data_IF_040249727794
#
_entry.id   IF_040249727794
#
_cell.length_a   1.000
_cell.length_b   1.000
_cell.length_c   1.000
_cell.angle_alpha   90.00
_cell.angle_beta   90.00
_cell.angle_gamma   90.00
#
_symmetry.space_group_name_H-M   'P 1'
#
loop_
_entity.id
_entity.type
_entity.pdbx_description
1 polymer ?
#
# COMPACT_ATOMS: atom_id res chain seq x y z
N UNK A 1 -30.23 -22.01 -0.68
CA UNK A 1 -30.11 -20.85 -0.63
C UNK A 1 -28.61 -20.43 -0.94
N UNK A 2 -27.70 -20.59 -1.95
CA UNK A 2 -26.57 -20.26 -1.81
C UNK A 2 -26.13 -18.80 -1.02
N UNK A 3 -25.68 -18.70 0.01
CA UNK A 3 -25.15 -17.41 0.18
C UNK A 3 -24.24 -16.59 -1.11
N UNK A 4 -24.59 -15.60 -1.59
CA UNK A 4 -23.73 -14.98 -2.48
C UNK A 4 -22.18 -14.85 -2.08
N UNK A 5 -20.99 -15.32 -2.65
CA UNK A 5 -19.72 -15.80 -2.15
C UNK A 5 -19.55 -13.90 -2.63
N UNK A 6 -19.35 -13.43 -1.44
CA UNK A 6 -18.97 -12.25 -1.20
C UNK A 6 -17.78 -11.66 -2.03
N UNK A 7 -17.59 -10.92 -3.40
CA UNK A 7 -16.24 -10.70 -4.07
C UNK A 7 -15.49 -10.48 -2.40
N UNK A 8 -14.23 -11.10 -2.51
CA UNK A 8 -13.23 -11.04 -1.53
C UNK A 8 -12.83 -9.78 -1.19
N UNK A 9 -13.53 -9.20 -0.49
CA UNK A 9 -13.48 -7.52 0.22
C UNK A 9 -11.03 -7.81 0.56
N UNK A 10 -11.10 -7.09 0.16
CA UNK A 10 -9.10 -6.83 -0.03
C UNK A 10 -9.37 -5.91 0.86
N UNK A 11 -9.64 -6.64 2.59
CA UNK A 11 -9.12 -6.26 3.56
C UNK A 11 -7.77 -5.64 3.16
N UNK A 12 -7.25 -4.99 4.01
CA UNK A 12 -6.36 -3.99 4.46
C UNK A 12 -5.34 -4.85 4.84
N UNK A 13 -4.45 -5.16 5.18
CA UNK A 13 -3.43 -5.95 5.84
C UNK A 13 -3.44 -4.72 7.57
N UNK A 14 -2.88 -4.98 8.36
CA UNK A 14 -3.91 -4.16 10.24
C UNK A 14 -2.88 -3.12 9.97
N UNK A 15 -3.05 -1.68 8.90
CA UNK A 15 -2.19 -0.91 8.80
C UNK A 15 -3.40 0.40 8.51
N UNK A 16 -3.18 1.54 9.35
CA UNK A 16 -4.39 2.39 9.19
C UNK A 16 -4.58 3.38 8.71
N UNK A 17 -5.29 2.77 6.99
CA UNK A 17 -5.64 3.55 5.79
C UNK A 17 -7.17 3.73 5.14
N UNK A 18 -7.43 4.16 5.32
CA UNK A 18 -8.74 3.93 4.46
C UNK A 18 -8.85 3.31 3.53
N UNK A 19 -9.74 1.85 3.20
CA UNK A 19 -10.03 1.44 1.82
C UNK A 19 -9.85 2.04 0.53
N UNK A 20 -10.29 2.95 0.72
CA UNK A 20 -9.88 3.64 -0.94
C UNK A 20 -8.63 3.99 -0.60
N UNK A 21 -7.13 5.08 0.28
CA UNK A 21 -6.50 4.65 0.13
C UNK A 21 -5.77 3.29 -0.17
N UNK A 22 -6.01 2.29 0.48
CA UNK A 22 -5.68 1.00 0.36
C UNK A 22 -6.02 0.33 -0.97
N UNK A 23 -7.00 0.75 -1.97
CA UNK A 23 -6.77 0.58 -3.15
C UNK A 23 -5.76 1.14 -3.87
N UNK A 24 -5.54 2.42 -3.79
CA UNK A 24 -4.57 2.93 -5.02
C UNK A 24 -3.41 2.55 -4.63
N UNK A 25 -2.34 2.34 -3.39
CA UNK A 25 -1.67 1.83 -2.56
C UNK A 25 -0.94 0.55 -3.56
N UNK A 26 -2.43 -0.72 -2.98
CA UNK A 26 -2.34 -1.75 -3.49
C UNK A 26 -2.46 -1.80 -4.90
N UNK A 27 -2.54 -0.80 -6.17
CA UNK A 27 -2.54 -0.93 -7.30
C UNK A 27 -1.03 -0.55 -7.99
N UNK A 28 -0.96 0.49 -6.82
CA UNK A 28 0.93 0.93 -7.60
C UNK A 28 1.86 0.27 -7.26
N UNK A 29 2.11 -0.51 -6.24
CA UNK A 29 2.44 -2.04 -5.36
C UNK A 29 2.21 -2.92 -6.87
N UNK A 30 1.26 -3.01 -6.65
CA UNK A 30 1.19 -4.56 -8.20
C UNK A 30 1.89 -3.96 -9.21
N UNK A 31 1.71 -3.02 -9.51
CA UNK A 31 2.12 -2.58 -10.98
C UNK A 31 3.85 -2.51 -10.81
N UNK A 32 4.64 -1.95 -9.81
CA UNK A 32 5.97 -1.53 -9.68
C UNK A 32 6.77 -2.62 -8.88
N UNK A 33 6.18 -3.55 -8.12
CA UNK A 33 6.71 -4.12 -6.86
C UNK A 33 6.71 -5.50 -7.65
N UNK A 34 6.50 -6.35 -8.93
CA UNK A 34 6.08 -7.13 -8.45
C UNK A 34 7.41 -8.19 -8.45
N UNK A 35 7.34 -9.43 -7.39
CA UNK A 35 8.25 -9.94 -7.10
C UNK A 35 9.41 -9.46 -5.58
N UNK A 36 8.81 -8.14 -5.31
CA UNK A 36 9.67 -7.56 -3.54
C UNK A 36 8.40 -8.05 -2.66
N UNK A 37 8.84 -8.12 -1.52
CA UNK A 37 8.17 -7.93 -0.33
C UNK A 37 8.57 -6.88 0.24
N UNK A 38 7.28 -6.34 0.18
CA UNK A 38 6.87 -4.81 0.91
C UNK A 38 6.27 -5.10 2.30
N UNK A 39 6.86 -4.40 3.39
CA UNK A 39 6.24 -4.10 4.57
C UNK A 39 6.02 -3.21 4.70
N UNK A 40 5.01 -2.66 5.57
CA UNK A 40 4.20 -1.28 6.03
C UNK A 40 5.62 -1.00 7.70
N UNK A 41 5.39 -0.40 8.15
CA UNK A 41 6.24 0.35 9.35
C UNK A 41 5.76 1.63 9.74
N UNK A 42 6.46 2.03 11.03
CA UNK A 42 6.06 3.31 11.52
C UNK A 42 4.41 3.36 12.10
N UNK A 43 4.23 4.70 12.08
CA UNK A 43 2.78 4.96 13.21
C UNK A 43 1.64 4.30 12.33
N UNK A 44 1.89 4.00 11.15
CA UNK A 44 0.03 3.41 10.83
C UNK A 44 0.14 2.23 10.29
N UNK A 45 1.23 1.25 10.99
CA UNK A 45 1.47 0.22 11.12
C UNK A 45 1.27 -0.55 12.57
N UNK A 46 1.64 0.25 13.57
CA UNK A 46 1.91 0.67 15.30
C UNK A 46 0.42 0.58 15.62
N UNK A 47 -0.71 1.60 14.80
CA UNK A 47 -1.66 1.61 15.19
C UNK A 47 -1.60 3.05 16.10
N UNK A 48 -0.27 3.86 16.08
CA UNK A 48 -0.57 5.06 16.53
C UNK A 48 -0.71 6.23 15.53
N UNK A 49 -0.81 5.86 13.96
CA UNK A 49 -0.94 7.08 13.53
C UNK A 49 -1.86 8.42 13.87
N UNK A 50 -1.54 9.57 13.35
CA UNK A 50 -2.34 10.68 13.47
C UNK A 50 -2.84 11.01 12.14
N UNK A 51 -3.80 11.85 11.58
CA UNK A 51 -5.00 11.81 10.73
C UNK A 51 -3.74 12.22 9.38
N UNK A 52 -3.08 13.07 9.61
CA UNK A 52 -1.84 13.31 8.39
C UNK A 52 -0.71 12.29 8.55
N UNK A 53 -0.50 11.49 9.40
CA UNK A 53 0.93 10.76 9.54
C UNK A 53 1.05 9.86 7.76
N UNK A 54 2.38 9.72 7.80
CA UNK A 54 2.39 9.31 6.26
C UNK A 54 2.28 7.85 6.25
N UNK A 55 2.57 7.01 5.24
CA UNK A 55 2.98 5.41 5.07
C UNK A 55 4.29 5.04 5.13
N UNK A 56 4.78 4.36 6.02
CA UNK A 56 6.62 4.38 5.73
C UNK A 56 5.86 2.69 5.06
N UNK A 57 7.17 2.45 4.20
CA UNK A 57 6.70 1.08 3.17
C UNK A 57 8.71 0.40 3.51
N UNK A 58 9.03 -0.15 3.41
CA UNK A 58 10.25 -1.11 3.21
C UNK A 58 10.52 -2.16 2.22
N UNK A 59 11.12 -2.41 1.14
CA UNK A 59 10.89 -2.85 -0.25
C UNK A 59 12.30 -3.92 -0.48
N UNK A 60 12.24 -4.77 -0.18
CA UNK A 60 13.39 -6.11 -0.22
C UNK A 60 12.79 -7.02 -1.46
N UNK A 61 13.80 -7.32 -2.48
CA UNK A 61 15.31 -6.73 -2.56
C UNK A 61 14.95 -5.40 -2.99
N UNK A 62 15.81 -4.18 -2.72
CA UNK A 62 15.92 -2.71 -3.02
C UNK A 62 15.79 -2.61 -4.44
N UNK A 63 14.66 -1.96 -5.08
CA UNK A 63 15.06 -1.51 -6.24
C UNK A 63 15.69 -0.49 -6.64
N UNK A 64 16.38 -0.67 -7.82
CA UNK A 64 17.12 0.22 -8.61
C UNK A 64 16.60 1.65 -8.63
N UNK A 65 17.45 2.33 -8.86
CA UNK A 65 16.98 4.07 -8.68
C UNK A 65 15.93 5.07 -9.10
N UNK A 66 15.93 4.21 -10.86
CA UNK A 66 15.19 4.78 -11.37
C UNK A 66 13.65 3.99 -11.16
N UNK A 67 13.50 2.94 -11.19
CA UNK A 67 12.35 2.67 -10.68
C UNK A 67 11.54 3.00 -9.24
N UNK A 68 12.55 3.06 -8.26
CA UNK A 68 12.24 3.59 -7.26
C UNK A 68 11.84 5.21 -7.35
N UNK A 69 11.91 5.94 -8.35
CA UNK A 69 11.79 7.08 -8.91
C UNK A 69 10.06 6.84 -9.24
N UNK A 70 9.94 6.28 -10.05
CA UNK A 70 8.95 5.83 -11.08
C UNK A 70 8.04 5.46 -9.99
N UNK A 71 8.06 4.82 -8.95
CA UNK A 71 7.33 4.29 -7.58
C UNK A 71 7.02 5.35 -7.19
N UNK A 72 7.81 6.69 -6.50
CA UNK A 72 7.17 7.52 -5.78
C UNK A 72 6.81 8.87 -6.53
N UNK A 73 6.99 8.73 -7.75
CA UNK A 73 6.07 9.54 -8.81
C UNK A 73 4.47 9.07 -8.96
N UNK A 74 4.37 7.61 -8.83
CA UNK A 74 3.28 7.26 -9.46
C UNK A 74 2.36 7.23 -7.89
N UNK A 75 3.18 7.36 -6.51
CA UNK A 75 2.50 7.77 -5.53
C UNK A 75 2.35 9.39 -5.29
N UNK A 76 3.18 10.04 -5.59
CA UNK A 76 2.79 11.92 -5.85
C UNK A 76 1.93 11.85 -6.74
N UNK A 77 1.16 11.58 -7.83
CA UNK A 77 0.55 11.79 -8.77
C UNK A 77 -1.18 11.34 -8.42
N UNK A 78 -0.79 10.05 -6.81
CA UNK A 78 -1.97 9.32 -6.70
C UNK A 78 -3.01 10.05 -5.77
N UNK A 79 -4.49 9.86 -5.60
CA UNK A 79 -5.11 10.73 -4.94
C UNK A 79 -5.04 10.43 -3.11
N UNK A 80 -4.09 9.81 -2.76
CA UNK A 80 -3.47 9.47 -1.46
C UNK A 80 -3.52 10.92 -0.36
#
# INVERSE_FOLDING_TARGET
MRKPEGTPELRPPPIAVSPAEWTAVRAILGRHLQGHTVWAFGSRASGQAKPYSDLDLAIDPPLPAAEMDALREAFRESPL
#
